data_IF_010160960498
#
_entry.id   IF_010160960498
#
_cell.length_a   1.000
_cell.length_b   1.000
_cell.length_c   1.000
_cell.angle_alpha   90.00
_cell.angle_beta   90.00
_cell.angle_gamma   90.00
#
_symmetry.space_group_name_H-M   'P 1'
#
loop_
_entity.id
_entity.type
_entity.pdbx_description
1 polymer ?
#
# COMPACT_ATOMS: atom_id res chain seq x y z
N UNK A 1 6.23 -5.42 20.88
CA UNK A 1 5.92 -5.10 19.07
C UNK A 1 4.67 -4.58 18.95
N UNK A 2 4.59 -4.02 18.05
CA UNK A 2 3.09 -3.45 17.51
C UNK A 2 2.76 -4.86 15.96
N UNK A 3 1.69 -4.72 16.30
CA UNK A 3 0.73 -5.77 15.10
C UNK A 3 -0.10 -4.96 14.76
N UNK A 4 -0.15 -5.35 13.17
CA UNK A 4 -1.65 -4.38 12.60
C UNK A 4 -2.34 -5.84 12.44
N UNK A 5 -3.62 -6.06 12.52
CA UNK A 5 -4.71 -6.87 11.93
C UNK A 5 -5.49 -6.19 11.30
N UNK A 6 -6.04 -7.03 10.06
CA UNK A 6 -6.88 -6.48 8.66
C UNK A 6 -8.15 -6.76 9.45
N UNK A 7 -9.22 -5.92 8.76
CA UNK A 7 -10.67 -6.11 9.46
C UNK A 7 -11.32 -6.42 7.78
N UNK A 8 -10.83 -7.99 7.45
CA UNK A 8 -11.53 -8.04 6.07
C UNK A 8 -13.11 -7.90 6.13
N UNK A 9 -14.12 -7.69 7.04
CA UNK A 9 -15.25 -7.50 7.12
C UNK A 9 -15.74 -6.00 6.49
N UNK A 10 -14.48 -5.39 6.69
CA UNK A 10 -15.14 -3.76 6.17
C UNK A 10 -14.24 -3.25 4.94
N UNK A 11 -13.53 -4.70 4.54
CA UNK A 11 -12.21 -3.99 2.96
C UNK A 11 -13.15 -3.91 2.28
N UNK A 12 -13.17 -2.77 0.97
CA UNK A 12 -14.07 -2.62 0.00
C UNK A 12 -13.03 -3.57 -0.76
N UNK A 13 -12.23 -4.02 -0.60
CA UNK A 13 -10.96 -4.23 -2.13
C UNK A 13 -10.18 -3.09 -3.04
N UNK A 14 -10.40 -2.29 -2.25
CA UNK A 14 -9.56 -0.81 -3.24
C UNK A 14 -8.34 -0.84 -3.56
N UNK A 15 -7.41 -1.92 -2.73
CA UNK A 15 -6.24 -1.56 -2.81
C UNK A 15 -5.18 -0.58 -2.36
N UNK A 16 -5.50 0.44 -1.94
CA UNK A 16 -5.40 1.53 -1.06
C UNK A 16 -4.12 1.20 0.12
N UNK A 17 -4.45 0.28 0.88
CA UNK A 17 -3.49 -0.35 1.41
C UNK A 17 -1.60 -0.03 0.78
N UNK A 18 -1.69 -0.67 -0.39
CA UNK A 18 -0.55 -1.14 -1.25
C UNK A 18 0.29 0.54 -1.76
N UNK A 19 -0.80 1.41 -2.42
CA UNK A 19 -0.76 2.69 -2.58
C UNK A 19 -0.25 3.66 -1.03
N UNK A 20 -0.96 3.31 -0.53
CA UNK A 20 -0.48 4.36 0.96
C UNK A 20 1.22 3.48 1.14
N UNK A 21 1.58 2.33 0.94
CA UNK A 21 2.65 1.80 1.98
C UNK A 21 3.71 2.74 0.41
N UNK A 22 3.26 2.42 -0.76
CA UNK A 22 4.20 3.17 -1.71
C UNK A 22 4.46 4.60 -1.27
N UNK A 23 2.87 5.35 -1.14
CA UNK A 23 3.51 6.31 -1.17
C UNK A 23 4.78 7.00 0.71
N UNK A 24 4.71 6.39 1.60
CA UNK A 24 5.19 6.23 2.68
C UNK A 24 6.76 5.90 2.40
N UNK A 25 6.98 5.43 1.18
CA UNK A 25 8.27 5.03 1.28
C UNK A 25 9.17 6.49 -0.17
N UNK A 26 7.88 7.11 -0.59
CA UNK A 26 8.57 8.60 -1.16
C UNK A 26 9.75 8.97 -0.33
N UNK A 27 11.05 9.84 -0.78
CA UNK A 27 11.82 10.36 0.23
C UNK A 27 10.83 11.72 -0.01
N UNK A 28 10.31 12.72 -0.38
CA UNK A 28 9.80 13.68 -0.63
C UNK A 28 8.14 13.58 -0.21
N UNK A 29 8.09 14.85 0.38
CA UNK A 29 6.71 14.74 1.44
C UNK A 29 5.56 15.27 0.78
N UNK A 30 5.84 15.56 -0.10
CA UNK A 30 4.41 16.06 -1.23
C UNK A 30 4.91 14.96 -2.69
N UNK A 31 3.26 13.99 -2.47
CA UNK A 31 2.98 13.22 -2.75
C UNK A 31 2.43 13.08 -4.53
N UNK A 32 2.36 14.15 -4.80
CA UNK A 32 2.13 14.46 -6.06
C UNK A 32 3.46 15.22 -6.94
N UNK A 33 4.38 15.86 -6.28
CA UNK A 33 5.45 15.85 -6.64
C UNK A 33 6.67 14.58 -6.85
N UNK A 34 6.79 14.23 -5.85
CA UNK A 34 7.31 13.32 -5.49
C UNK A 34 6.96 11.91 -6.82
N UNK A 35 5.86 11.57 -7.31
CA UNK A 35 5.07 10.73 -8.10
C UNK A 35 6.03 11.31 -9.46
N UNK A 36 6.08 12.30 -9.63
CA UNK A 36 6.86 13.17 -11.06
C UNK A 36 7.99 13.34 -11.51
N UNK A 37 8.66 13.34 -10.23
CA UNK A 37 10.06 14.09 -9.50
C UNK A 37 10.82 12.36 -9.75
N UNK A 38 11.02 11.54 -8.74
CA UNK A 38 11.25 10.68 -8.76
C UNK A 38 11.70 9.52 -9.97
N UNK A 39 12.74 9.70 -10.62
CA UNK A 39 13.22 8.67 -11.76
C UNK A 39 12.44 7.48 -11.70
N UNK A 40 12.68 6.72 -10.53
CA UNK A 40 12.01 5.38 -10.43
C UNK A 40 11.16 5.81 -9.06
N UNK A 41 9.54 5.19 -9.02
CA UNK A 41 9.20 5.50 -7.66
C UNK A 41 9.25 4.27 -6.34
N UNK A 42 9.47 4.17 -5.67
CA UNK A 42 9.48 3.03 -4.58
C UNK A 42 8.64 2.05 -4.98
N UNK A 43 9.30 0.72 -5.03
CA UNK A 43 8.21 -0.28 -4.96
C UNK A 43 7.09 -0.07 -3.22
N UNK A 44 5.96 -0.47 -3.50
CA UNK A 44 5.54 -1.29 -2.40
C UNK A 44 6.09 -2.37 -1.43
N UNK A 45 6.41 -2.35 0.07
CA UNK A 45 6.65 -3.67 0.25
C UNK A 45 5.83 -4.38 0.66
N UNK A 46 4.20 -4.36 0.39
CA UNK A 46 3.06 -5.41 0.67
C UNK A 46 2.30 -5.35 -0.81
N UNK A 47 1.96 -6.54 -1.05
CA UNK A 47 1.05 -7.51 -2.36
C UNK A 47 0.00 -7.69 -1.51
N UNK A 48 -0.79 -7.34 -2.36
CA UNK A 48 -2.66 -7.55 -1.72
C UNK A 48 -3.04 -8.94 -2.95
N UNK A 49 -3.49 -9.87 -1.85
CA UNK A 49 -3.94 -11.38 -2.48
C UNK A 49 -5.09 -11.27 -2.34
N UNK A 50 -6.22 -11.13 -3.69
CA UNK A 50 -7.18 -11.58 -3.56
C UNK A 50 -8.12 -12.81 -4.01
N UNK A 51 -9.12 -13.18 -3.23
CA UNK A 51 -10.07 -14.45 -3.43
C UNK A 51 -11.50 -13.98 -3.31
N UNK A 52 -12.28 -13.66 -4.25
CA UNK A 52 -13.79 -13.27 -4.22
C UNK A 52 -13.61 -11.98 -3.58
N UNK A 53 -13.94 -12.03 -2.68
CA UNK A 53 -14.91 -10.56 -1.74
C UNK A 53 -13.45 -10.48 -0.72
N UNK A 54 -12.46 -11.42 -0.43
CA UNK A 54 -11.54 -10.70 0.47
C UNK A 54 -10.49 -10.20 -0.39
N UNK A 55 -9.70 -9.41 0.53
CA UNK A 55 -8.75 -9.21 -0.15
C UNK A 55 -7.38 -8.75 1.40
N UNK A 56 -6.30 -9.49 1.40
CA UNK A 56 -5.75 -9.84 2.02
C UNK A 56 -4.03 -9.41 1.88
N UNK A 57 -2.96 -8.18 2.96
CA UNK A 57 -2.11 -7.66 2.27
C UNK A 57 -0.95 -8.43 2.87
N UNK A 58 -0.44 -8.76 1.92
CA UNK A 58 1.06 -9.91 2.51
C UNK A 58 2.02 -8.62 2.23
N UNK A 59 2.93 -8.85 3.67
CA UNK A 59 4.00 -8.29 3.54
C UNK A 59 5.31 -8.74 2.54
N UNK A 60 6.24 -8.19 1.39
CA UNK A 60 7.41 -8.39 0.98
C UNK A 60 8.27 -8.75 2.37
#
# INVERSE_FOLDING_TARGET
MKKVYVREEVCVGRGLCRVYCQISHYRARDQIKSSKREAAPPGPRIRIERKDEVCFPVQC
#
